data_IF_662811557189
#
_entry.id   IF_662811557189
#
_cell.length_a   1.000
_cell.length_b   1.000
_cell.length_c   1.000
_cell.angle_alpha   90.00
_cell.angle_beta   90.00
_cell.angle_gamma   90.00
#
_symmetry.space_group_name_H-M   'P 1'
#
loop_
_entity.id
_entity.type
_entity.pdbx_description
1 polymer ?
#
# COMPACT_ATOMS: atom_id res chain seq x y z
N UNK A 1 -18.64 13.43 9.47
CA UNK A 1 -17.49 13.64 7.93
C UNK A 1 -16.55 12.57 8.38
N UNK A 2 -16.24 11.58 7.45
CA UNK A 2 -15.36 10.63 7.55
C UNK A 2 -13.79 10.64 6.81
N UNK A 3 -12.86 10.55 6.95
CA UNK A 3 -11.84 10.70 6.69
C UNK A 3 -11.02 9.62 6.16
N UNK A 4 -11.60 8.37 5.82
CA UNK A 4 -10.98 6.84 5.33
C UNK A 4 -10.21 5.98 6.31
N UNK A 5 -10.10 6.57 7.62
CA UNK A 5 -9.38 5.82 8.44
C UNK A 5 -10.21 4.86 9.29
N UNK A 6 -11.50 4.82 9.00
CA UNK A 6 -12.26 3.66 9.82
C UNK A 6 -12.57 2.13 8.88
N UNK A 7 -12.77 2.98 7.31
CA UNK A 7 -12.22 1.78 5.97
C UNK A 7 -10.69 1.15 5.93
N UNK A 8 -9.88 1.77 5.89
CA UNK A 8 -8.80 1.81 5.33
C UNK A 8 -8.16 0.44 5.91
N UNK A 9 -7.93 0.12 6.49
CA UNK A 9 -7.40 -0.92 7.56
C UNK A 9 -8.23 -2.66 7.49
N UNK A 10 -9.72 -2.26 7.31
CA UNK A 10 -10.73 -3.35 6.74
C UNK A 10 -10.60 -3.81 5.49
N UNK A 11 -9.90 -2.67 4.62
CA UNK A 11 -10.45 -2.71 2.85
C UNK A 11 -8.92 -3.44 2.45
N UNK A 12 -7.68 -2.98 3.36
CA UNK A 12 -6.41 -3.62 2.99
C UNK A 12 -6.13 -4.71 3.35
N UNK A 13 -6.54 -5.77 4.41
CA UNK A 13 -6.55 -7.36 5.04
C UNK A 13 -7.46 -7.87 3.78
N UNK A 14 -8.98 -7.34 3.79
CA UNK A 14 -9.93 -8.16 2.85
C UNK A 14 -9.37 -8.10 1.71
N UNK A 15 -8.34 -6.92 1.06
CA UNK A 15 -8.07 -7.30 -0.44
C UNK A 15 -6.94 -8.12 -0.22
N UNK A 16 -5.60 -8.27 0.34
CA UNK A 16 -5.30 -9.26 0.72
C UNK A 16 -5.57 -10.93 1.02
N UNK A 17 -6.63 -11.12 1.94
CA UNK A 17 -7.27 -12.25 1.54
C UNK A 17 -7.71 -12.70 0.30
N UNK A 18 -8.63 -11.62 -0.57
CA UNK A 18 -8.93 -12.04 -1.86
C UNK A 18 -7.73 -12.62 -2.84
N UNK A 19 -6.92 -11.83 -2.84
CA UNK A 19 -5.65 -12.05 -3.76
C UNK A 19 -5.16 -13.51 -3.51
N UNK A 20 -5.08 -13.60 -1.75
CA UNK A 20 -4.14 -14.74 -1.54
C UNK A 20 -5.20 -16.09 -2.22
N UNK A 21 -6.35 -16.09 -1.67
CA UNK A 21 -7.23 -16.75 -1.72
C UNK A 21 -7.85 -16.87 -3.52
N UNK A 22 -7.99 -16.26 -4.74
CA UNK A 22 -8.31 -16.14 -5.85
C UNK A 22 -7.04 -15.81 -7.16
N UNK A 23 -5.74 -15.90 -6.54
CA UNK A 23 -5.03 -15.52 -7.74
C UNK A 23 -3.76 -16.33 -7.20
N UNK A 24 -2.59 -16.53 -8.02
CA UNK A 24 -1.08 -16.95 -7.59
C UNK A 24 -0.56 -16.09 -7.04
N UNK A 25 -1.36 -14.09 -6.81
CA UNK A 25 -0.27 -13.57 -6.52
C UNK A 25 0.23 -13.24 -5.38
N UNK A 26 -0.33 -13.89 -4.22
CA UNK A 26 0.31 -13.59 -2.76
C UNK A 26 0.08 -15.35 -2.09
N UNK A 27 1.15 -16.00 -2.20
CA UNK A 27 2.03 -17.06 -1.36
C UNK A 27 3.01 -16.94 -0.51
N UNK A 28 2.91 -18.27 0.68
CA UNK A 28 3.73 -18.30 1.47
C UNK A 28 5.12 -18.48 0.62
N UNK A 29 6.08 -17.44 1.60
CA UNK A 29 7.27 -16.88 1.04
C UNK A 29 6.86 -16.73 -0.33
N UNK A 30 6.08 -15.81 -0.31
CA UNK A 30 6.58 -14.75 -1.78
C UNK A 30 7.33 -13.73 -0.92
N UNK A 31 8.13 -13.03 -1.96
CA UNK A 31 8.91 -11.69 -1.56
C UNK A 31 8.53 -10.46 -1.52
N UNK A 32 7.97 -10.17 -0.43
CA UNK A 32 6.95 -9.10 -0.29
C UNK A 32 8.04 -7.64 0.53
N UNK A 33 8.14 -6.31 -0.19
CA UNK A 33 8.74 -5.36 0.01
C UNK A 33 8.21 -4.58 0.32
N UNK A 34 7.58 -4.21 1.21
CA UNK A 34 6.76 -2.95 1.82
C UNK A 34 7.22 -1.18 2.24
N UNK A 35 7.25 -0.45 1.13
CA UNK A 35 8.12 0.93 1.09
C UNK A 35 7.42 1.50 2.23
N UNK A 36 6.33 1.45 3.19
CA UNK A 36 5.80 2.05 4.12
C UNK A 36 4.59 1.46 5.13
N UNK A 37 5.10 0.85 6.24
CA UNK A 37 3.97 -0.39 6.58
C UNK A 37 3.80 0.30 7.84
N UNK A 38 3.96 1.16 8.38
CA UNK A 38 3.79 1.91 9.63
C UNK A 38 1.79 2.57 9.23
N UNK A 39 2.16 3.39 8.04
CA UNK A 39 0.77 3.97 7.53
C UNK A 39 -0.12 3.24 6.62
N UNK A 40 0.41 1.36 6.57
CA UNK A 40 -0.69 0.35 5.74
C UNK A 40 -0.54 -0.57 6.70
N UNK A 41 -0.58 -0.33 8.31
CA UNK A 41 -0.39 -1.53 9.18
C UNK A 41 -1.40 -2.69 8.82
N UNK A 42 -2.56 -2.47 8.20
CA UNK A 42 -3.66 -3.57 8.05
C UNK A 42 -3.07 -4.54 6.66
N UNK A 43 -2.18 -3.84 5.88
CA UNK A 43 -1.88 -4.41 5.01
C UNK A 43 -0.56 -5.31 5.26
N UNK A 44 0.11 -4.57 5.86
CA UNK A 44 1.78 -5.58 6.44
C UNK A 44 0.92 -6.60 7.25
N UNK A 45 0.10 -7.05 8.21
CA UNK A 45 -0.15 -7.57 9.34
C UNK A 45 -0.89 -9.03 8.57
N UNK A 46 -1.66 -8.77 6.83
CA UNK A 46 -2.59 -9.51 6.14
C UNK A 46 -1.57 -10.16 5.51
N UNK A 47 -0.33 -9.10 5.19
CA UNK A 47 0.50 -10.20 3.93
C UNK A 47 1.70 -11.44 4.81
N UNK A 48 2.14 -10.08 5.73
CA UNK A 48 2.50 -11.62 6.98
C UNK A 48 1.55 -12.71 7.46
N UNK A 49 0.48 -12.55 7.96
CA UNK A 49 -0.40 -13.66 8.15
C UNK A 49 -0.99 -14.71 7.00
N UNK A 50 -0.78 -14.39 5.76
CA UNK A 50 -0.47 -14.93 4.40
C UNK A 50 0.74 -16.02 4.38
N UNK A 51 2.17 -15.67 5.55
CA UNK A 51 3.40 -16.22 5.10
C UNK A 51 4.10 -15.66 4.45
N UNK A 52 3.89 -14.56 3.73
CA UNK A 52 4.80 -14.02 3.01
C UNK A 52 6.26 -13.29 3.76
N UNK A 53 7.84 -13.43 3.22
CA UNK A 53 8.85 -13.18 3.84
C UNK A 53 8.83 -12.07 3.16
N UNK A 54 8.83 -10.76 4.32
CA UNK A 54 8.42 -9.68 4.80
C UNK A 54 9.44 -8.87 4.72
N UNK A 55 9.71 -7.54 3.93
CA UNK A 55 10.84 -6.62 4.08
C UNK A 55 10.09 -5.79 4.24
N UNK A 56 10.03 -4.52 5.59
CA UNK A 56 9.43 -3.23 5.89
C UNK A 56 10.19 -2.52 5.73
N UNK A 57 10.45 -1.50 4.45
CA UNK A 57 11.11 -0.37 4.35
C UNK A 57 11.18 0.74 4.77
N UNK A 58 10.38 1.00 6.13
CA UNK A 58 10.33 2.30 6.64
C UNK A 58 11.31 2.78 7.06
N UNK A 59 12.39 2.40 7.95
CA UNK A 59 13.64 3.24 7.53
C UNK A 59 14.21 3.32 6.81
N UNK A 60 13.99 2.82 5.57
CA UNK A 60 15.09 2.61 4.48
C UNK A 60 14.73 4.07 3.95
N UNK A 61 13.12 4.25 3.47
CA UNK A 61 12.43 5.03 2.39
C UNK A 61 11.78 6.02 4.07
N UNK A 62 11.89 6.32 4.49
CA UNK A 62 11.38 7.21 4.95
C UNK A 62 12.76 8.05 6.31
N UNK A 63 13.57 7.47 6.79
CA UNK A 63 14.45 7.80 7.38
C UNK A 63 15.85 7.67 6.89
N UNK A 64 15.47 7.18 5.73
CA UNK A 64 17.56 6.97 4.36
C UNK A 64 18.14 5.65 5.63
N UNK A 65 17.70 5.21 6.29
CA UNK A 65 18.63 4.42 7.29
C UNK A 65 18.39 3.07 6.87
N UNK A 66 19.62 2.67 6.29
CA UNK A 66 19.96 1.19 5.31
C UNK A 66 19.06 -0.22 6.07
N UNK A 67 18.45 0.08 6.80
CA UNK A 67 18.12 -1.09 7.78
C UNK A 67 16.54 -1.73 7.66
N UNK A 68 16.76 -2.73 7.10
CA UNK A 68 15.22 -3.55 6.63
C UNK A 68 14.63 -4.28 7.94
N UNK A 69 13.51 -4.06 8.44
CA UNK A 69 12.72 -4.96 9.21
C UNK A 69 12.07 -5.95 8.98
N UNK A 70 12.50 -7.54 9.24
CA UNK A 70 12.03 -8.23 8.47
C UNK A 70 10.40 -9.12 9.08
N UNK A 71 10.48 -8.77 10.55
CA UNK A 71 9.30 -9.06 11.43
C UNK A 71 7.91 -8.08 11.56
N UNK A 72 6.99 -8.61 11.89
CA UNK A 72 5.83 -7.68 12.55
C UNK A 72 5.98 -7.06 14.02
N UNK A 73 6.65 -8.16 14.96
CA UNK A 73 7.10 -7.87 16.42
C UNK A 73 8.21 -6.45 16.03
N UNK A 74 9.63 -6.59 15.56
CA UNK A 74 10.21 -5.58 15.37
C UNK A 74 9.79 -4.16 14.67
N UNK A 75 8.72 -4.36 13.92
CA UNK A 75 7.83 -2.85 13.07
C UNK A 75 7.14 -2.45 14.39
N UNK A 76 6.33 -3.84 14.56
CA UNK A 76 5.37 -2.77 16.19
C UNK A 76 6.18 -2.06 17.25
N UNK A 77 7.85 -2.88 17.56
CA UNK A 77 8.13 -1.90 18.80
C UNK A 77 8.98 -0.90 17.86
N UNK A 78 9.43 -0.43 16.72
CA UNK A 78 9.82 0.43 16.32
C UNK A 78 8.73 1.14 16.26
N UNK A 79 7.67 1.21 15.64
CA UNK A 79 6.29 2.14 15.49
C UNK A 79 6.40 2.75 17.18
N UNK A 80 6.00 1.71 18.34
CA UNK A 80 5.93 2.60 19.16
C UNK A 80 6.91 3.28 19.94
N UNK A 81 8.11 2.87 19.79
CA UNK A 81 9.25 3.87 19.79
C UNK A 81 9.15 5.30 19.16
N UNK A 82 8.94 5.17 17.51
CA UNK A 82 9.33 6.87 17.39
C UNK A 82 7.73 7.22 16.87
N UNK A 83 6.46 6.83 16.54
CA UNK A 83 5.45 7.18 16.84
C UNK A 83 4.87 8.46 17.30
N UNK A 84 5.48 8.53 18.81
CA UNK A 84 4.69 9.56 19.19
C UNK A 84 5.78 10.78 19.24
N UNK A 85 7.18 11.01 18.83
CA UNK A 85 7.88 12.04 17.95
C UNK A 85 7.19 12.14 16.49
N UNK A 86 7.48 11.22 15.89
CA UNK A 86 6.82 11.42 14.50
C UNK A 86 5.73 12.24 14.09
N UNK A 87 4.69 12.20 15.31
CA UNK A 87 2.98 12.20 15.34
C UNK A 87 3.64 13.89 15.60
N UNK A 88 3.97 14.42 16.14
CA UNK A 88 4.82 16.21 17.08
C UNK A 88 5.31 16.80 15.44
N UNK A 89 5.76 16.23 14.69
CA UNK A 89 6.77 16.85 13.45
C UNK A 89 5.68 16.91 12.69
N UNK A 90 5.67 18.50 11.65
CA UNK A 90 5.12 18.57 10.62
C UNK A 90 5.09 17.57 9.40
N UNK A 91 4.04 17.20 9.00
CA UNK A 91 3.48 16.38 7.94
C UNK A 91 4.06 16.58 6.88
N UNK A 92 4.61 17.52 5.72
CA UNK A 92 5.69 17.64 4.70
C UNK A 92 6.72 16.89 5.19
N UNK A 93 7.43 16.65 6.58
CA UNK A 93 8.92 16.59 6.79
C UNK A 93 8.50 14.96 6.42
N UNK A 94 7.62 14.03 6.87
CA UNK A 94 7.12 13.01 7.10
C UNK A 94 7.09 12.43 5.59
N UNK A 95 6.14 13.07 5.01
CA UNK A 95 5.31 12.48 3.77
C UNK A 95 5.39 13.27 2.30
N UNK A 96 5.39 12.77 1.52
CA UNK A 96 6.51 13.94 -0.08
C UNK A 96 4.80 14.56 -0.04
N UNK A 97 4.79 15.90 -0.30
CA UNK A 97 3.65 16.44 -0.69
C UNK A 97 4.14 17.35 -1.80
N UNK A 98 3.21 18.36 -2.43
CA UNK A 98 2.92 18.84 -3.68
C UNK A 98 4.30 18.35 -4.59
N UNK A 99 5.19 18.98 -5.39
CA UNK A 99 6.00 18.52 -6.35
C UNK A 99 6.82 17.32 -6.00
N UNK A 100 6.96 17.43 -5.01
CA UNK A 100 8.27 15.98 -4.42
C UNK A 100 7.36 14.48 -4.67
N UNK A 101 5.74 14.56 -4.55
CA UNK A 101 5.00 13.29 -4.87
C UNK A 101 5.25 13.02 -6.73
N UNK A 102 5.84 13.88 -7.19
CA UNK A 102 5.99 13.37 -9.00
C UNK A 102 7.43 13.18 -8.78
N UNK A 103 7.93 13.72 -8.22
CA UNK A 103 9.85 13.75 -8.45
C UNK A 103 10.21 12.45 -7.85
N UNK A 104 11.40 12.06 -8.51
CA UNK A 104 12.31 10.86 -7.96
C UNK A 104 13.49 11.33 -7.08
N UNK A 105 13.64 10.39 -6.08
CA UNK A 105 14.98 10.36 -5.71
C UNK A 105 16.05 10.16 -6.02
N UNK A 106 16.82 10.28 -7.17
CA UNK A 106 17.59 9.92 -7.96
C UNK A 106 19.31 9.35 -6.91
N UNK A 107 19.69 9.80 -6.19
CA UNK A 107 20.57 9.26 -5.11
C UNK A 107 19.90 8.42 -4.39
N UNK A 108 18.96 8.61 -3.43
CA UNK A 108 18.23 7.24 -2.66
C UNK A 108 17.68 6.00 -3.58
N UNK A 109 17.39 6.20 -4.88
CA UNK A 109 17.27 5.40 -5.99
C UNK A 109 18.13 4.29 -6.27
N UNK A 110 19.30 4.98 -6.55
CA UNK A 110 20.59 4.15 -6.70
C UNK A 110 20.91 3.56 -5.66
N UNK A 111 20.85 4.20 -4.00
CA UNK A 111 21.19 3.33 -3.49
C UNK A 111 20.29 2.46 -2.58
N UNK A 112 18.90 2.53 -2.65
CA UNK A 112 17.89 1.52 -2.76
C UNK A 112 17.15 0.82 -3.42
N UNK A 113 17.56 0.91 -4.32
CA UNK A 113 17.50 0.03 -5.90
C UNK A 113 17.06 -1.74 -5.48
N UNK A 114 18.37 -1.85 -4.80
CA UNK A 114 18.35 -3.62 -4.22
C UNK A 114 17.13 -4.15 -3.57
N UNK A 115 16.40 -3.16 -2.57
CA UNK A 115 15.29 -3.77 -2.18
C UNK A 115 13.81 -4.15 -2.69
N UNK A 116 14.26 -3.14 -4.30
CA UNK A 116 13.20 -3.25 -5.25
C UNK A 116 13.42 -4.91 -6.29
N UNK A 117 14.69 -4.70 -6.62
CA UNK A 117 14.69 -5.76 -7.50
C UNK A 117 14.63 -7.24 -6.17
N UNK A 118 14.78 -7.26 -5.12
CA UNK A 118 14.79 -8.59 -4.28
C UNK A 118 13.62 -8.98 -4.05
N UNK A 119 12.73 -8.05 -4.27
CA UNK A 119 10.95 -8.27 -3.79
C UNK A 119 10.35 -9.23 -5.04
N UNK A 120 9.39 -9.82 -4.89
CA UNK A 120 8.56 -10.08 -5.89
C UNK A 120 7.12 -8.96 -6.31
N UNK A 121 6.97 -8.96 -5.26
CA UNK A 121 5.59 -7.49 -4.47
C UNK A 121 6.52 -6.52 -3.97
N UNK A 122 6.43 -5.01 -4.77
CA UNK A 122 6.41 -3.95 -3.96
C UNK A 122 4.96 -3.39 -3.32
N UNK A 123 5.31 -3.22 -2.28
CA UNK A 123 3.26 -2.69 -1.53
C UNK A 123 3.46 -1.66 -0.80
N UNK A 124 2.23 -0.89 -0.55
CA UNK A 124 2.57 0.52 -0.13
C UNK A 124 2.10 1.55 -0.55
N UNK A 125 2.22 2.35 0.10
CA UNK A 125 1.31 3.65 -0.72
C UNK A 125 2.12 4.35 -2.33
N UNK A 126 1.60 4.73 -3.36
CA UNK A 126 1.81 4.58 -4.76
C UNK A 126 3.05 6.20 -4.59
N UNK A 127 3.07 6.81 -3.90
CA UNK A 127 3.48 8.03 -3.91
C UNK A 127 5.46 7.84 -3.40
N UNK A 128 4.91 7.09 -2.35
CA UNK A 128 6.87 6.55 -1.93
C UNK A 128 7.36 5.73 -2.97
N UNK A 129 6.35 4.68 -3.23
CA UNK A 129 6.51 3.40 -3.99
C UNK A 129 7.13 4.48 -5.48
N UNK A 130 6.51 5.19 -6.03
CA UNK A 130 7.14 5.56 -7.13
C UNK A 130 8.55 6.34 -6.93
N UNK A 131 8.60 7.27 -5.78
CA UNK A 131 10.01 8.27 -5.57
C UNK A 131 10.66 7.56 -5.51
N UNK A 132 10.88 6.19 -5.41
CA UNK A 132 12.12 5.49 -4.78
C UNK A 132 12.19 4.12 -5.87
N UNK A 133 11.41 4.02 -7.22
CA UNK A 133 11.20 3.17 -8.08
C UNK A 133 12.60 3.05 -8.48
N UNK A 134 12.84 2.46 -9.04
CA UNK A 134 14.32 1.73 -9.99
C UNK A 134 13.94 1.82 -11.50
N UNK A 135 14.80 1.98 -12.24
CA UNK A 135 14.79 1.44 -13.45
C UNK A 135 15.07 0.06 -13.88
N UNK A 136 14.70 -0.56 -14.58
CA UNK A 136 15.23 -2.21 -14.87
C UNK A 136 13.92 -3.03 -13.74
N UNK A 137 13.10 -2.76 -13.56
CA UNK A 137 12.35 -3.89 -12.87
C UNK A 137 12.23 -4.91 -13.93
N UNK A 138 11.86 -6.32 -13.45
CA UNK A 138 11.75 -7.05 -14.16
C UNK A 138 10.63 -8.24 -14.03
N UNK A 139 9.00 -7.44 -14.06
CA UNK A 139 7.47 -7.59 -13.98
C UNK A 139 7.37 -8.08 -12.91
N UNK A 140 8.01 -7.78 -11.44
CA UNK A 140 7.37 -7.30 -10.39
C UNK A 140 6.07 -7.24 -10.22
N UNK A 141 5.23 -6.92 -8.66
CA UNK A 141 4.15 -6.62 -8.72
C UNK A 141 4.00 -5.60 -8.61
N UNK A 142 3.26 -4.84 -8.41
CA UNK A 142 3.04 -3.26 -7.37
C UNK A 142 1.44 -3.19 -6.87
N UNK A 143 1.61 -3.18 -5.24
CA UNK A 143 0.49 -3.40 -4.33
C UNK A 143 0.01 -2.33 -3.97
N UNK A 144 -0.89 -1.32 -4.69
CA UNK A 144 -1.14 -0.36 -3.76
C UNK A 144 -2.76 0.18 -3.70
N UNK A 145 -2.93 1.86 -3.30
CA UNK A 145 -4.35 1.88 -3.08
C UNK A 145 -4.69 2.62 -4.21
N UNK A 146 -4.09 3.74 -4.84
CA UNK A 146 -4.57 4.45 -5.82
C UNK A 146 -3.81 4.93 -6.87
N UNK A 147 -4.06 4.67 -8.46
CA UNK A 147 -2.95 5.30 -9.25
C UNK A 147 -3.89 6.20 -10.19
N UNK A 148 -3.11 6.45 -11.00
CA UNK A 148 -4.01 7.98 -12.17
C UNK A 148 -2.93 6.89 -13.63
N UNK A 149 -3.78 7.25 -14.76
CA UNK A 149 -3.05 6.56 -16.18
C UNK A 149 -1.55 7.40 -15.88
N UNK A 150 -1.22 8.09 -15.47
CA UNK A 150 0.34 8.17 -15.76
C UNK A 150 1.07 7.94 -15.00
N UNK A 151 0.78 7.12 -13.79
CA UNK A 151 0.77 6.11 -12.79
C UNK A 151 1.41 4.67 -13.53
N UNK A 152 0.16 4.57 -14.07
CA UNK A 152 0.36 3.45 -14.91
C UNK A 152 1.42 3.17 -16.40
N UNK A 153 1.12 4.16 -16.79
CA UNK A 153 2.13 4.63 -17.87
C UNK A 153 3.68 4.63 -17.14
N UNK A 154 4.28 5.28 -16.35
CA UNK A 154 5.31 5.31 -15.52
C UNK A 154 5.84 3.98 -14.68
N UNK A 155 4.77 3.49 -14.38
CA UNK A 155 4.82 1.70 -14.20
C UNK A 155 5.51 0.58 -15.39
N UNK A 156 4.85 0.66 -16.33
CA UNK A 156 5.11 0.41 -18.07
C UNK A 156 6.65 0.94 -17.64
N UNK A 157 6.68 1.89 -18.07
CA UNK A 157 8.18 2.30 -18.46
C UNK A 157 9.07 1.92 -17.80
N UNK A 158 9.01 1.79 -16.03
CA UNK A 158 9.96 0.88 -14.95
C UNK A 158 10.23 -0.83 -15.97
N UNK A 159 9.08 -1.08 -16.15
CA UNK A 159 9.15 -2.81 -16.31
C UNK A 159 8.80 -3.59 -15.65
N UNK A 160 7.42 -2.88 -15.09
CA UNK A 160 6.17 -3.70 -13.85
C UNK A 160 5.60 -4.48 -14.83
N UNK A 161 5.30 -5.72 -14.13
CA UNK A 161 4.49 -6.93 -14.78
C UNK A 161 3.15 -6.47 -14.22
N UNK A 162 2.86 -6.70 -12.96
CA UNK A 162 1.38 -6.06 -12.76
C UNK A 162 1.27 -5.73 -11.85
N UNK A 163 -0.10 -4.46 -11.68
CA UNK A 163 -0.49 -3.36 -10.95
C UNK A 163 -1.62 -3.81 -10.11
N UNK A 164 -1.88 -4.00 -8.94
CA UNK A 164 -2.57 -4.72 -7.85
C UNK A 164 -3.31 -3.12 -7.10
N UNK A 165 -4.53 -2.39 -7.09
CA UNK A 165 -5.13 -1.68 -6.63
C UNK A 165 -6.15 -2.06 -5.24
N UNK A 166 -5.95 -1.41 -4.42
CA UNK A 166 -7.04 -1.72 -3.06
C UNK A 166 -8.54 -0.71 -3.30
N UNK A 167 -8.53 0.04 -4.28
CA UNK A 167 -9.80 0.43 -4.73
C UNK A 167 -9.97 -0.14 -6.26
N UNK A 168 -11.34 -0.28 -6.64
CA UNK A 168 -11.17 -0.24 -7.77
C UNK A 168 -11.39 1.10 -8.66
N UNK A 169 -11.39 0.89 -9.74
CA UNK A 169 -11.23 2.36 -10.77
C UNK A 169 -12.57 2.45 -11.30
N UNK A 170 -13.13 3.62 -11.42
CA UNK A 170 -14.16 4.14 -12.08
C UNK A 170 -13.84 5.59 -13.02
N UNK A 171 -14.30 5.47 -14.33
CA UNK A 171 -13.20 6.58 -14.78
C UNK A 171 -12.56 6.87 -14.82
N UNK A 172 -10.98 5.57 -15.37
CA UNK A 172 -10.28 6.01 -15.38
C UNK A 172 -9.12 6.56 -14.17
N UNK A 173 -9.44 6.81 -12.58
CA UNK A 173 -8.80 6.29 -11.79
C UNK A 173 -9.76 5.62 -10.60
N UNK A 174 -8.70 5.97 -9.54
CA UNK A 174 -9.21 5.16 -8.06
C UNK A 174 -9.48 5.78 -7.48
N UNK A 175 -10.36 5.96 -6.53
CA UNK A 175 -10.81 6.06 -5.39
C UNK A 175 -10.03 6.44 -4.62
N UNK A 176 -9.84 7.22 -3.36
CA UNK A 176 -9.25 7.55 -1.82
C UNK A 176 -10.20 6.46 -0.72
N UNK A 177 -9.37 6.42 0.05
CA UNK A 177 -10.79 5.62 1.22
C UNK A 177 -11.95 6.30 1.50
N UNK A 178 -11.20 7.28 1.72
CA UNK A 178 -12.27 8.91 2.31
C UNK A 178 -13.50 8.85 1.47
N UNK A 179 -13.13 8.69 -0.06
CA UNK A 179 -14.65 8.64 -0.55
C UNK A 179 -15.29 7.24 -0.74
N UNK A 180 -14.42 6.28 -0.54
CA UNK A 180 -15.09 4.63 -0.69
C UNK A 180 -16.08 4.57 1.06
N UNK A 181 -15.02 5.00 1.97
CA UNK A 181 -15.96 5.07 3.26
C UNK A 181 -17.23 6.19 3.16
N UNK A 182 -17.25 7.07 2.64
CA UNK A 182 -18.15 8.32 2.95
C UNK A 182 -19.28 7.32 1.97
N UNK A 183 -19.48 6.73 0.90
CA UNK A 183 -20.13 5.59 0.13
C UNK A 183 -20.59 4.67 0.76
N UNK A 184 -19.55 4.08 1.69
CA UNK A 184 -20.17 2.76 2.23
C UNK A 184 -21.16 3.36 3.31
N UNK A 185 -20.61 4.30 4.06
CA UNK A 185 -21.43 4.70 5.48
C UNK A 185 -22.48 5.26 4.86
N UNK A 186 -23.14 5.74 3.74
CA UNK A 186 -24.18 6.69 3.21
C UNK A 186 -25.22 5.08 3.05
N UNK A 187 -24.59 3.91 2.60
CA UNK A 187 -24.89 2.91 2.24
C UNK A 187 -25.92 1.85 3.43
N UNK A 188 -24.72 2.09 4.66
CA UNK A 188 -25.17 1.36 5.90
C UNK A 188 -26.49 1.89 6.74
N UNK A 189 -26.32 3.55 6.24
CA UNK A 189 -27.89 4.13 7.34
C UNK A 189 -27.57 3.94 8.97
N UNK A 190 -26.81 3.95 9.27
CA UNK A 190 -26.07 4.22 10.42
C UNK A 190 -25.51 5.84 11.05
N UNK A 191 -25.82 5.40 12.56
CA UNK A 191 -24.82 6.67 12.82
C UNK A 191 -23.23 6.68 12.99
N UNK A 192 -22.60 7.67 12.41
CA UNK A 192 -20.61 7.25 12.50
C UNK A 192 -20.21 6.35 13.76
N UNK A 193 -20.78 6.95 14.82
CA UNK A 193 -20.54 6.25 15.88
C UNK A 193 -20.81 4.81 16.17
N UNK A 194 -21.69 4.28 15.47
CA UNK A 194 -21.96 2.84 15.31
C UNK A 194 -22.31 2.00 14.14
N UNK A 195 -21.00 2.85 13.60
CA UNK A 195 -20.37 1.64 12.38
C UNK A 195 -19.06 0.93 12.85
N UNK A 196 -18.87 -0.20 12.19
CA UNK A 196 -18.24 -0.92 12.85
C UNK A 196 -17.15 -1.67 11.99
N UNK A 197 -15.82 -2.36 11.94
CA UNK A 197 -15.46 -3.05 11.03
C UNK A 197 -16.23 -3.84 10.46
N UNK A 198 -16.49 -4.91 10.64
CA UNK A 198 -17.98 -5.79 10.52
C UNK A 198 -18.64 -5.57 9.76
N UNK A 199 -19.29 -3.95 9.88
CA UNK A 199 -20.55 -3.24 9.13
C UNK A 199 -19.91 -3.42 7.22
N UNK A 200 -18.20 -2.53 7.70
CA UNK A 200 -17.80 -2.60 6.37
C UNK A 200 -17.58 -4.20 5.76
N UNK A 201 -16.91 -5.12 6.54
CA UNK A 201 -16.44 -5.95 5.78
C UNK A 201 -17.75 -6.72 5.04
N UNK A 202 -18.75 -6.44 6.01
CA UNK A 202 -20.13 -7.26 5.80
C UNK A 202 -20.75 -6.63 4.40
N UNK A 203 -20.83 -5.39 4.44
CA UNK A 203 -20.87 -4.28 2.72
C UNK A 203 -19.97 -4.81 1.73
N UNK A 204 -19.12 -4.64 2.02
CA UNK A 204 -18.02 -5.11 1.12
C UNK A 204 -17.91 -6.51 -0.16
N UNK A 205 -18.54 -7.63 0.75
CA UNK A 205 -18.95 -8.82 0.54
C UNK A 205 -20.15 -8.78 -0.13
N UNK A 206 -21.33 -8.37 0.09
CA UNK A 206 -22.48 -7.73 -0.67
C UNK A 206 -22.56 -7.14 -1.82
N UNK A 207 -21.46 -6.01 -1.64
CA UNK A 207 -20.83 -5.47 -3.11
C UNK A 207 -20.52 -6.26 -4.13
N UNK A 208 -19.98 -7.18 -3.92
CA UNK A 208 -18.68 -7.97 -4.48
C UNK A 208 -17.71 -7.34 -4.86
N UNK A 209 -17.33 -6.62 -3.60
CA UNK A 209 -16.25 -5.69 -4.29
C UNK A 209 -14.78 -6.69 -4.39
N UNK A 210 -14.21 -5.98 -5.49
CA UNK A 210 -13.02 -6.51 -5.83
C UNK A 210 -11.83 -5.58 -6.21
N UNK A 211 -10.61 -5.78 -5.59
CA UNK A 211 -9.44 -5.48 -6.29
C UNK A 211 -9.62 -5.11 -7.04
N UNK A 212 -8.99 -3.94 -8.15
CA UNK A 212 -7.80 -4.04 -9.33
C UNK A 212 -6.91 -4.91 -9.63
N UNK A 213 -7.00 -6.01 -10.71
CA UNK A 213 -5.67 -5.93 -11.14
C UNK A 213 -5.61 -5.64 -12.32
N UNK A 214 -3.89 -5.15 -13.35
CA UNK A 214 -4.05 -4.56 -14.18
C UNK A 214 -2.75 -5.66 -14.92
N UNK A 215 -2.47 -6.05 -15.84
CA UNK A 215 -1.43 -6.73 -16.53
C UNK A 215 -0.94 -5.49 -17.44
N UNK A 216 -0.08 -5.09 -17.01
CA UNK A 216 1.28 -4.04 -17.48
C UNK A 216 2.19 -4.58 -18.74
N UNK A 217 2.23 -5.68 -18.66
CA UNK A 217 3.10 -6.42 -19.90
C UNK A 217 4.77 -6.41 -19.42
N UNK A 218 5.45 -7.36 -19.41
CA UNK A 218 7.05 -7.87 -19.41
C UNK A 218 7.90 -7.43 -20.34
#
# INVERSE_FOLDING_TARGET
>A
MVDGSGLKNTLEREVVKILARETDLLKKGARVMMVSSVDRFGMAEALAEVGCDMTFGDLVFTAGIPYAINTMEELEEIANKLLPEITKMPFHLIYPTGKKQESQDEAKVKKFARYYHNADIIAGDFHLIRRFMPAGMSGQTIFTNTTTSSDIAFLKEKGVGTLVTTTPEYGGRSFGTNVMEAALVAILNKELGQVTEQDYLELLHRLDFRPRIVKLGA
#
